data_IF_697822599898
#
_entry.id   IF_697822599898
#
_cell.length_a   1.000
_cell.length_b   1.000
_cell.length_c   1.000
_cell.angle_alpha   90.00
_cell.angle_beta   90.00
_cell.angle_gamma   90.00
#
_symmetry.space_group_name_H-M   'P 1'
#
loop_
_entity.id
_entity.type
_entity.pdbx_description
1 polymer ?
#
# COMPACT_ATOMS: atom_id res chain seq x y z
N UNK A 1 22.92 19.61 1.97
CA UNK A 1 23.50 20.54 2.49
C UNK A 1 24.15 21.33 3.34
N UNK A 2 23.20 21.09 4.23
CA UNK A 2 23.26 22.11 5.69
C UNK A 2 24.70 21.68 6.38
N UNK A 3 24.97 20.50 6.51
CA UNK A 3 26.54 19.78 7.20
C UNK A 3 27.31 20.19 6.39
N UNK A 4 27.41 20.48 5.62
CA UNK A 4 28.75 20.17 4.33
C UNK A 4 29.11 21.72 4.03
N UNK A 5 27.89 22.77 4.45
CA UNK A 5 28.26 24.60 4.99
C UNK A 5 28.93 24.52 6.38
N UNK A 6 28.13 24.06 7.18
CA UNK A 6 28.71 24.63 8.46
C UNK A 6 30.01 23.71 9.12
N UNK A 7 30.38 22.57 8.52
CA UNK A 7 31.49 21.76 9.16
C UNK A 7 32.35 21.06 8.37
N UNK A 8 32.72 22.26 7.01
CA UNK A 8 33.78 22.29 6.19
C UNK A 8 34.96 22.86 7.04
N UNK A 9 36.04 22.33 6.75
CA UNK A 9 37.50 22.24 7.34
C UNK A 9 37.61 23.43 6.91
N UNK A 10 38.81 24.86 7.83
CA UNK A 10 39.25 25.68 7.64
C UNK A 10 40.67 25.70 8.58
N UNK A 11 41.59 26.71 8.71
CA UNK A 11 42.98 26.52 8.70
C UNK A 11 43.11 26.76 10.81
N UNK A 12 41.94 27.64 10.88
CA UNK A 12 42.02 28.12 12.39
C UNK A 12 40.70 27.43 12.75
N UNK A 13 40.02 26.18 12.59
CA UNK A 13 39.15 25.59 13.00
C UNK A 13 39.43 24.68 14.16
N UNK A 14 38.78 24.53 15.37
CA UNK A 14 38.97 23.74 16.08
C UNK A 14 38.38 22.22 16.10
N UNK A 15 39.23 21.46 16.66
CA UNK A 15 39.93 19.75 16.67
C UNK A 15 38.01 19.59 16.71
N UNK A 16 37.21 18.65 15.98
CA UNK A 16 35.62 18.18 16.60
C UNK A 16 35.54 17.41 17.78
N UNK A 17 34.38 18.06 18.57
CA UNK A 17 34.64 17.11 19.85
C UNK A 17 34.53 15.45 19.54
N UNK A 18 34.70 14.37 20.18
CA UNK A 18 34.49 13.24 19.98
C UNK A 18 33.56 12.68 20.75
N UNK A 19 31.83 12.80 20.20
CA UNK A 19 30.96 12.42 20.67
C UNK A 19 30.84 10.54 20.68
N UNK A 20 30.47 9.71 21.46
CA UNK A 20 30.66 8.40 20.88
C UNK A 20 29.07 8.30 20.74
N UNK A 21 28.31 9.08 21.43
CA UNK A 21 26.53 8.44 21.45
C UNK A 21 25.42 9.52 22.14
N UNK A 22 24.34 9.77 21.65
CA UNK A 22 23.67 10.10 22.30
C UNK A 22 21.88 9.75 22.51
N UNK A 23 21.52 8.88 23.68
CA UNK A 23 20.78 8.32 23.90
C UNK A 23 18.85 8.87 23.14
N UNK A 24 19.36 10.30 23.54
CA UNK A 24 17.81 10.63 23.22
C UNK A 24 17.87 10.80 21.99
N UNK A 25 18.60 11.36 21.46
CA UNK A 25 18.49 11.09 19.64
C UNK A 25 18.63 9.88 19.12
N UNK A 26 19.14 9.04 19.55
CA UNK A 26 18.61 7.57 19.10
C UNK A 26 17.48 7.04 19.51
N UNK A 27 16.66 7.29 20.69
CA UNK A 27 15.41 7.25 20.58
C UNK A 27 14.29 7.80 19.82
N UNK A 28 14.63 9.46 19.71
CA UNK A 28 14.19 10.12 18.82
C UNK A 28 14.17 9.61 17.08
N UNK A 29 15.61 9.61 16.71
CA UNK A 29 15.20 8.42 15.54
C UNK A 29 14.79 7.29 15.41
N UNK A 30 14.52 6.33 15.95
CA UNK A 30 13.92 5.26 16.16
C UNK A 30 12.26 4.97 16.26
N UNK A 31 11.89 5.94 17.48
CA UNK A 31 10.39 6.02 17.51
C UNK A 31 9.73 6.72 16.75
N UNK A 32 10.50 7.91 16.21
CA UNK A 32 9.96 8.80 14.92
C UNK A 32 9.43 7.75 13.50
N UNK A 33 10.29 7.33 12.85
CA UNK A 33 9.70 6.32 11.86
C UNK A 33 8.80 4.92 12.24
N UNK A 34 8.94 4.12 13.38
CA UNK A 34 8.10 3.69 14.15
C UNK A 34 6.81 4.30 14.26
N UNK A 35 6.34 5.42 14.49
CA UNK A 35 5.34 6.26 14.77
C UNK A 35 4.52 6.26 12.90
N UNK A 36 5.34 6.87 12.50
CA UNK A 36 4.92 6.71 10.79
C UNK A 36 4.68 5.67 10.50
N UNK A 37 5.26 4.72 9.70
CA UNK A 37 4.76 3.00 10.14
C UNK A 37 3.32 2.80 10.96
N UNK A 38 3.61 2.90 12.01
CA UNK A 38 1.86 2.69 12.81
C UNK A 38 0.48 3.64 12.05
N UNK A 39 0.66 4.76 11.69
CA UNK A 39 0.15 6.07 10.96
C UNK A 39 -0.59 5.18 10.00
N UNK A 40 0.52 4.73 8.90
CA UNK A 40 0.02 4.30 7.77
C UNK A 40 -0.31 3.15 7.83
N UNK A 41 0.31 2.11 8.61
CA UNK A 41 -0.48 0.69 8.74
C UNK A 41 -1.90 0.49 8.97
N UNK A 42 -2.10 1.62 10.34
CA UNK A 42 -3.71 1.06 10.68
C UNK A 42 -4.71 1.74 9.71
N UNK A 43 -4.47 2.32 8.90
CA UNK A 43 -5.91 2.71 7.89
C UNK A 43 -5.52 2.03 6.48
N UNK A 44 -3.88 1.53 6.49
CA UNK A 44 -4.11 0.59 5.40
C UNK A 44 -4.45 -0.87 5.65
N UNK A 45 -4.16 -1.35 6.61
CA UNK A 45 -5.38 -2.15 7.25
C UNK A 45 -6.19 -2.57 7.18
N UNK A 46 -6.96 -1.24 7.79
CA UNK A 46 -8.91 -1.23 7.66
C UNK A 46 -8.87 -1.01 6.09
N UNK A 47 -8.56 -0.62 5.31
CA UNK A 47 -8.39 -0.04 3.85
C UNK A 47 -8.76 -2.33 2.73
N UNK A 48 -7.37 -2.83 3.40
CA UNK A 48 -7.31 -3.97 2.85
C UNK A 48 -8.57 -5.28 3.32
N UNK A 49 -8.79 -5.01 4.81
CA UNK A 49 -10.13 -5.44 5.33
C UNK A 49 -11.58 -5.29 4.81
N UNK A 50 -11.86 -3.69 4.03
CA UNK A 50 -12.84 -3.60 3.65
C UNK A 50 -13.04 -3.78 2.59
N UNK A 51 -11.96 -4.00 1.48
CA UNK A 51 -11.63 -4.32 0.11
C UNK A 51 -11.96 -5.85 0.21
N UNK A 52 -11.82 -6.69 0.98
CA UNK A 52 -11.72 -8.35 0.96
C UNK A 52 -12.52 -8.70 1.69
N UNK A 53 -13.65 -7.59 1.75
CA UNK A 53 -15.34 -8.23 2.70
C UNK A 53 -15.53 -9.63 1.48
N UNK A 54 -16.80 -10.46 2.23
CA UNK A 54 -17.29 -10.96 1.72
C UNK A 54 -18.13 -10.50 0.28
N UNK A 55 -18.48 -10.80 -0.80
CA UNK A 55 -19.55 -10.46 -1.41
C UNK A 55 -20.63 -10.94 -0.66
N UNK A 56 -21.94 -9.94 -0.68
CA UNK A 56 -23.61 -9.69 0.20
C UNK A 56 -24.07 -11.05 -0.96
N UNK A 57 -24.87 -12.50 -0.90
CA UNK A 57 -25.61 -13.19 -1.06
C UNK A 57 -26.04 -12.73 -2.66
N UNK A 58 -26.38 -11.64 -2.71
CA UNK A 58 -27.08 -11.05 -3.63
C UNK A 58 -26.34 -10.54 -4.53
N UNK A 59 -25.15 -10.48 -4.50
CA UNK A 59 -23.94 -10.43 -5.21
C UNK A 59 -24.45 -11.35 -7.06
N UNK A 60 -23.96 -10.75 -8.48
CA UNK A 60 -23.55 -11.15 -9.61
C UNK A 60 -22.48 -12.42 -9.39
N UNK A 61 -22.37 -13.50 -9.79
CA UNK A 61 -21.52 -14.11 -9.55
C UNK A 61 -21.27 -13.95 -11.18
N UNK A 62 -19.47 -13.83 -11.44
CA UNK A 62 -18.52 -14.51 -13.04
C UNK A 62 -17.91 -14.71 -12.56
N UNK A 63 -17.70 -15.83 -13.37
CA UNK A 63 -16.29 -16.24 -13.14
C UNK A 63 -15.42 -16.10 -14.48
N UNK A 64 -14.34 -15.34 -14.08
CA UNK A 64 -12.91 -14.70 -14.81
C UNK A 64 -12.10 -15.82 -15.16
N UNK A 65 -11.83 -16.01 -16.74
CA UNK A 65 -10.90 -16.65 -16.77
C UNK A 65 -9.84 -15.99 -17.54
N UNK A 66 -8.71 -16.17 -17.55
CA UNK A 66 -7.42 -15.36 -18.16
C UNK A 66 -6.74 -16.56 -19.23
N UNK A 67 -6.99 -16.06 -20.72
CA UNK A 67 -6.27 -16.45 -21.39
C UNK A 67 -5.28 -15.52 -22.10
N UNK A 68 -4.26 -16.39 -22.90
CA UNK A 68 -2.91 -15.60 -23.47
C UNK A 68 -3.89 -14.93 -24.62
N UNK A 69 -3.61 -13.27 -24.59
CA UNK A 69 -4.33 -12.01 -25.05
C UNK A 69 -5.64 -12.14 -24.68
N UNK A 70 -6.48 -12.64 -24.22
CA UNK A 70 -7.98 -12.64 -24.17
C UNK A 70 -8.55 -13.27 -22.79
N UNK A 71 -9.82 -12.47 -22.67
CA UNK A 71 -10.63 -13.08 -21.09
C UNK A 71 -12.19 -13.54 -21.51
N UNK A 72 -12.36 -14.43 -20.83
CA UNK A 72 -13.48 -15.55 -20.87
C UNK A 72 -14.45 -14.83 -19.81
N UNK A 73 -15.17 -14.52 -19.60
CA UNK A 73 -16.32 -13.89 -18.63
C UNK A 73 -17.50 -15.16 -18.49
N UNK A 74 -17.96 -15.96 -17.31
CA UNK A 74 -19.12 -17.00 -17.41
C UNK A 74 -19.98 -16.17 -16.79
N UNK A 75 -20.90 -16.42 -16.71
CA UNK A 75 -22.38 -16.23 -15.86
C UNK A 75 -23.03 -17.60 -15.69
N UNK A 76 -22.89 -18.24 -14.22
CA UNK A 76 -23.28 -19.32 -14.40
C UNK A 76 -24.78 -19.85 -13.88
N UNK A 77 -25.83 -18.68 -13.29
CA UNK A 77 -26.28 -18.65 -12.98
C UNK A 77 -27.48 -18.33 -14.47
N UNK A 78 -26.88 -18.03 -15.42
CA UNK A 78 -27.56 -17.15 -16.75
C UNK A 78 -27.26 -18.29 -17.97
N UNK A 79 -26.05 -19.17 -17.96
CA UNK A 79 -25.37 -20.07 -18.74
C UNK A 79 -25.13 -19.54 -19.76
N UNK A 80 -24.43 -18.22 -19.74
CA UNK A 80 -24.43 -17.21 -20.51
C UNK A 80 -22.02 -17.17 -20.47
N UNK A 81 -21.56 -16.99 -21.66
CA UNK A 81 -20.39 -17.10 -21.79
C UNK A 81 -20.44 -15.61 -23.09
N UNK A 82 -19.34 -15.18 -22.10
CA UNK A 82 -18.53 -13.82 -23.05
C UNK A 82 -17.53 -13.88 -23.80
N UNK A 83 -16.82 -13.04 -24.60
CA UNK A 83 -14.98 -12.91 -24.98
C UNK A 83 -14.76 -11.57 -24.82
N UNK A 84 -13.76 -10.91 -24.10
CA UNK A 84 -13.54 -9.66 -24.14
C UNK A 84 -14.17 -8.33 -23.32
N UNK A 85 -15.64 -8.72 -23.07
CA UNK A 85 -16.51 -8.18 -23.12
C UNK A 85 -17.12 -8.48 -21.65
N UNK A 86 -17.15 -7.73 -20.48
CA UNK A 86 -17.82 -7.62 -19.34
C UNK A 86 -19.31 -6.99 -19.07
N UNK A 87 -20.38 -7.30 -18.87
CA UNK A 87 -21.52 -6.78 -19.22
C UNK A 87 -22.36 -6.75 -17.19
N UNK A 88 -22.20 -5.75 -16.81
CA UNK A 88 -22.46 -5.73 -15.25
C UNK A 88 -23.90 -4.82 -14.99
N UNK A 89 -24.74 -5.04 -14.35
CA UNK A 89 -25.92 -4.31 -13.84
C UNK A 89 -25.18 -2.91 -12.71
N UNK A 90 -25.62 -2.17 -13.17
CA UNK A 90 -25.43 -0.75 -12.42
C UNK A 90 -26.00 -0.80 -10.86
N UNK A 91 -24.95 -0.23 -10.07
CA UNK A 91 -25.74 -0.59 -8.37
C UNK A 91 -25.32 -1.77 -7.89
N UNK A 92 -25.42 -3.20 -8.53
CA UNK A 92 -25.69 -4.66 -8.03
C UNK A 92 -24.10 -4.41 -7.54
N UNK A 93 -23.84 -5.38 -6.55
CA UNK A 93 -22.44 -6.22 -6.14
C UNK A 93 -22.12 -6.72 -7.20
N UNK A 94 -20.56 -7.40 -7.19
CA UNK A 94 -20.01 -8.26 -8.11
C UNK A 94 -19.42 -8.86 -7.58
N UNK A 95 -19.46 -10.17 -7.93
CA UNK A 95 -18.48 -11.25 -7.07
C UNK A 95 -17.51 -11.66 -8.80
N UNK A 96 -16.24 -11.93 -8.36
CA UNK A 96 -15.46 -11.97 -9.74
C UNK A 96 -14.89 -13.34 -8.96
#
# INVERSE_FOLDING_TARGET
>A
AFILIRFRERPDAAEPTRTRGNLALEIGWTLGPAVIVVLISVPSIQAVFETQRAAPEEALRVEVVGHQWWWEFRYPEQDVVTANELYLPVGRPVEL
#
